data_IF_244642739263
#
_entry.id   IF_244642739263
#
_cell.length_a   1.000
_cell.length_b   1.000
_cell.length_c   1.000
_cell.angle_alpha   90.00
_cell.angle_beta   90.00
_cell.angle_gamma   90.00
#
_symmetry.space_group_name_H-M   'P 1'
#
loop_
_entity.id
_entity.type
_entity.pdbx_description
1 polymer ?
#
# COMPACT_ATOMS: atom_id res chain seq x y z
N UNK A 1 -19.75 6.12 -16.91
CA UNK A 1 -18.75 5.86 -16.32
C UNK A 1 -17.59 7.21 -16.99
N UNK A 2 -17.11 7.74 -15.91
CA UNK A 2 -16.76 9.69 -16.70
C UNK A 2 -15.22 8.40 -16.75
N UNK A 3 -14.17 9.24 -17.62
CA UNK A 3 -12.84 8.95 -18.21
C UNK A 3 -12.08 8.99 -16.19
N UNK A 4 -12.32 9.88 -15.43
CA UNK A 4 -11.60 9.52 -14.56
C UNK A 4 -12.38 8.20 -13.45
N UNK A 5 -12.75 8.05 -13.58
CA UNK A 5 -13.72 6.70 -12.68
C UNK A 5 -12.64 5.64 -13.65
N UNK A 6 -12.58 5.56 -14.70
CA UNK A 6 -11.40 4.85 -15.85
C UNK A 6 -10.32 4.74 -14.84
N UNK A 7 -9.72 6.00 -15.04
CA UNK A 7 -8.06 6.09 -14.64
C UNK A 7 -8.16 5.69 -13.40
N UNK A 8 -8.61 5.90 -12.32
CA UNK A 8 -8.51 5.57 -10.82
C UNK A 8 -8.74 4.12 -10.60
N UNK A 9 -9.98 3.28 -11.74
CA UNK A 9 -9.55 1.86 -11.62
C UNK A 9 -8.48 1.14 -12.30
N UNK A 10 -7.34 2.48 -13.08
CA UNK A 10 -6.45 1.24 -13.38
C UNK A 10 -5.22 1.51 -12.64
N UNK A 11 -5.46 2.50 -11.73
CA UNK A 11 -4.26 3.05 -10.85
C UNK A 11 -4.66 2.08 -9.39
N UNK A 12 -5.57 1.77 -9.04
CA UNK A 12 -5.92 0.63 -7.79
C UNK A 12 -5.70 -0.37 -8.61
N UNK A 13 -5.81 -1.17 -9.64
CA UNK A 13 -5.30 -2.16 -10.28
C UNK A 13 -4.13 -2.25 -10.37
N UNK A 14 -2.83 -1.42 -11.00
CA UNK A 14 -1.84 -1.48 -11.14
C UNK A 14 -0.86 -1.28 -9.52
N UNK A 15 -1.51 -0.51 -8.49
CA UNK A 15 -1.10 -0.32 -7.36
C UNK A 15 -1.53 -1.78 -6.62
N UNK A 16 -2.76 -2.29 -6.43
CA UNK A 16 -3.06 -3.35 -6.21
C UNK A 16 -1.82 -4.74 -6.98
N UNK A 17 -1.93 -4.67 -8.10
CA UNK A 17 -1.24 -5.68 -8.70
C UNK A 17 0.67 -5.62 -8.26
N UNK A 18 1.40 -4.43 -8.35
CA UNK A 18 2.38 -4.22 -7.65
C UNK A 18 2.84 -4.15 -6.52
N UNK A 19 1.51 -3.97 -5.43
CA UNK A 19 2.46 -4.36 -3.60
C UNK A 19 2.18 -5.71 -3.77
N UNK A 20 1.28 -6.40 -4.34
CA UNK A 20 0.97 -8.13 -3.99
C UNK A 20 2.46 -9.07 -4.46
N UNK A 21 3.04 -8.02 -5.22
CA UNK A 21 4.18 -8.43 -5.90
C UNK A 21 5.44 -8.70 -4.62
N UNK A 22 5.61 -7.90 -4.23
CA UNK A 22 6.20 -7.69 -2.72
C UNK A 22 6.80 -8.78 -1.84
N UNK A 23 7.32 -9.44 -1.47
CA UNK A 23 7.97 -10.42 -0.17
C UNK A 23 6.98 -9.49 0.37
N UNK A 24 6.98 -11.06 1.71
CA UNK A 24 5.96 -10.77 2.83
C UNK A 24 6.53 -9.73 3.51
N UNK A 25 8.00 -9.63 3.60
CA UNK A 25 8.48 -8.61 4.85
C UNK A 25 8.02 -7.48 4.32
N UNK A 26 8.54 -7.11 2.85
CA UNK A 26 8.04 -5.82 2.36
C UNK A 26 7.10 -5.57 1.64
N UNK A 27 6.28 -6.31 2.05
CA UNK A 27 4.52 -6.48 1.64
C UNK A 27 4.15 -5.29 3.20
N UNK A 28 4.63 -6.15 4.08
CA UNK A 28 4.27 -5.70 5.53
C UNK A 28 4.34 -4.47 5.69
N UNK A 29 6.06 -3.76 5.64
CA UNK A 29 6.58 -2.68 6.06
C UNK A 29 5.59 -1.45 5.03
N UNK A 30 5.71 -2.10 3.77
CA UNK A 30 4.98 -0.73 2.76
C UNK A 30 3.26 -0.99 3.58
N UNK A 31 2.55 -1.90 3.74
CA UNK A 31 1.14 -1.65 3.88
C UNK A 31 1.39 -0.68 5.49
N UNK A 32 2.04 -0.75 6.73
CA UNK A 32 2.51 -0.02 7.54
C UNK A 32 2.99 1.59 7.38
N UNK A 33 3.82 1.69 6.30
CA UNK A 33 3.89 2.90 5.67
C UNK A 33 2.85 3.77 5.07
N UNK A 34 1.99 2.65 4.52
CA UNK A 34 1.16 3.33 4.13
C UNK A 34 -0.33 3.34 4.51
N UNK A 35 -0.51 3.01 5.52
CA UNK A 35 -1.47 2.90 6.58
C UNK A 35 -1.34 4.68 7.59
N UNK A 36 0.56 4.77 7.79
CA UNK A 36 0.59 5.94 8.25
C UNK A 36 0.83 7.27 7.21
N UNK A 37 1.18 6.94 6.36
CA UNK A 37 0.92 7.88 5.17
C UNK A 37 -0.56 8.45 4.67
N UNK A 38 -1.26 7.45 4.45
CA UNK A 38 -2.92 7.91 4.03
C UNK A 38 -3.36 8.91 5.43
N UNK A 39 -3.17 8.25 6.38
CA UNK A 39 -4.16 8.60 7.73
C UNK A 39 -5.24 7.83 8.12
N UNK A 40 -6.10 7.77 6.75
CA UNK A 40 -7.49 6.95 6.38
C UNK A 40 -7.32 5.47 6.36
N UNK A 41 -6.92 4.98 5.76
CA UNK A 41 -6.15 3.20 5.13
C UNK A 41 -6.04 2.53 6.49
N UNK A 42 -5.46 3.29 7.87
CA UNK A 42 -5.44 2.81 8.86
C UNK A 42 -5.85 2.42 9.76
N UNK A 43 -7.52 2.88 9.63
CA UNK A 43 -8.51 1.99 10.03
C UNK A 43 -9.27 0.94 8.95
N UNK A 44 -8.31 0.89 7.94
CA UNK A 44 -9.13 -0.74 7.23
C UNK A 44 -8.11 -1.89 7.57
N UNK A 45 -6.42 -1.25 7.97
CA UNK A 45 -5.25 -2.22 7.84
C UNK A 45 -5.09 -2.58 9.15
N UNK A 46 -5.85 -1.98 10.10
CA UNK A 46 -5.36 -2.13 11.69
C UNK A 46 -3.71 -1.89 12.00
N UNK A 47 -3.31 -2.38 13.21
CA UNK A 47 -1.87 -3.14 13.33
C UNK A 47 -1.49 -3.69 11.73
N UNK A 48 -0.96 -4.15 10.85
CA UNK A 48 -0.82 -4.05 9.98
C UNK A 48 0.60 -5.37 10.08
N UNK A 49 1.21 -5.10 11.25
CA UNK A 49 2.38 -4.96 11.66
C UNK A 49 2.02 -6.51 12.84
N UNK A 50 1.11 -6.52 13.39
CA UNK A 50 0.16 -7.84 14.01
C UNK A 50 -0.40 -8.86 13.19
N UNK A 51 -0.95 -8.74 12.00
CA UNK A 51 -1.79 -9.40 10.91
C UNK A 51 -0.55 -10.95 10.68
N UNK A 52 -1.36 -11.60 10.41
CA UNK A 52 -0.79 -12.71 9.80
C UNK A 52 -0.87 -13.13 8.16
N UNK A 53 0.61 -13.14 8.18
CA UNK A 53 1.07 -12.62 6.75
C UNK A 53 0.26 -13.66 5.32
N UNK A 54 -0.64 -14.49 6.09
CA UNK A 54 -1.61 -15.71 5.34
C UNK A 54 -2.65 -14.76 5.00
N UNK A 55 -3.05 -13.89 6.02
CA UNK A 55 -4.28 -13.18 5.95
C UNK A 55 -4.45 -11.73 5.01
N UNK A 56 -2.97 -11.24 5.16
CA UNK A 56 -2.64 -10.04 4.68
C UNK A 56 -2.50 -10.78 3.13
N UNK A 57 -2.06 -11.77 2.88
CA UNK A 57 -2.12 -12.28 0.90
C UNK A 57 -3.13 -12.74 0.97
N UNK A 58 -4.48 -12.92 1.87
CA UNK A 58 -5.92 -13.69 1.51
C UNK A 58 -6.49 -12.61 0.37
N UNK A 59 -7.10 -13.22 -0.50
CA UNK A 59 -8.00 -12.71 -1.74
C UNK A 59 -9.30 -11.17 -1.22
N UNK A 60 -9.54 -11.98 0.30
CA UNK A 60 -10.23 -10.86 0.60
C UNK A 60 -10.05 -9.56 0.85
N UNK A 61 -9.02 -9.97 1.27
CA UNK A 61 -7.73 -8.62 1.97
C UNK A 61 -7.00 -8.06 0.57
N UNK A 62 -6.77 -8.66 -0.34
CA UNK A 62 -6.13 -7.66 -1.23
C UNK A 62 -7.35 -6.92 -2.87
N UNK A 63 -8.91 -7.49 -2.17
CA UNK A 63 -10.33 -6.82 -2.74
C UNK A 63 -10.60 -5.63 -1.91
N UNK A 64 -10.13 -5.83 -0.71
CA UNK A 64 -10.09 -4.70 0.77
C UNK A 64 -9.45 -3.75 0.89
N UNK A 65 -8.18 -4.10 0.21
CA UNK A 65 -7.36 -3.20 0.06
C UNK A 65 -8.02 -2.21 -1.16
N UNK A 66 -7.77 -2.96 -2.39
CA UNK A 66 -8.62 -2.43 -3.64
C UNK A 66 -9.59 -1.64 -3.52
N UNK A 67 -10.60 -1.62 -2.68
CA UNK A 67 -11.78 -0.79 -2.40
C UNK A 67 -11.70 0.37 -1.49
N UNK A 68 -10.65 0.01 -0.56
CA UNK A 68 -10.15 0.96 0.56
C UNK A 68 -9.40 2.26 -0.50
N UNK A 69 -8.19 1.69 -1.36
CA UNK A 69 -7.66 2.84 -2.48
C UNK A 69 -8.17 3.48 -3.65
N UNK A 70 -9.58 2.64 -4.06
CA UNK A 70 -10.20 3.44 -4.50
C UNK A 70 -10.76 4.22 -4.16
N UNK A 71 -12.03 3.64 -3.16
CA UNK A 71 -12.40 4.98 -2.36
C UNK A 71 -11.65 6.20 -1.62
N UNK A 72 -10.22 5.86 -1.28
CA UNK A 72 -9.56 6.84 -0.88
C UNK A 72 -9.13 7.92 -2.17
N UNK A 73 -8.62 7.30 -3.57
CA UNK A 73 -7.98 7.99 -5.07
C UNK A 73 -9.71 9.18 -5.07
N UNK A 74 -10.59 8.67 -5.14
CA UNK A 74 -12.14 9.28 -5.43
C UNK A 74 -12.18 10.13 -4.60
N UNK A 75 -11.78 10.32 -3.16
CA UNK A 75 -12.26 11.11 -2.80
C UNK A 75 -11.41 12.57 -2.40
N UNK A 76 -9.97 12.49 -3.39
CA UNK A 76 -9.28 13.42 -3.43
C UNK A 76 -9.57 14.23 -4.92
N UNK A 77 -9.04 15.63 -4.91
CA UNK A 77 -8.84 16.49 -6.65
C UNK A 77 -7.97 15.80 -7.22
N UNK A 78 -8.21 15.58 -8.62
CA UNK A 78 -7.19 15.29 -9.84
C UNK A 78 -6.15 14.97 -9.46
N UNK A 79 -5.43 16.74 -9.32
CA UNK A 79 -4.12 16.85 -9.31
C UNK A 79 -3.80 16.18 -7.74
N UNK A 80 -4.49 16.23 -6.66
CA UNK A 80 -3.99 14.81 -5.07
C UNK A 80 -4.02 13.66 -5.83
N UNK A 81 -5.10 13.25 -6.20
CA UNK A 81 -5.22 11.76 -6.88
C UNK A 81 -4.07 11.35 -7.63
N UNK A 82 -3.38 12.27 -8.33
CA UNK A 82 -2.29 12.11 -9.56
C UNK A 82 -1.12 11.88 -8.48
N UNK A 83 -0.77 13.27 -7.57
CA UNK A 83 0.47 12.83 -6.56
C UNK A 83 0.21 11.57 -5.87
N UNK A 84 -0.70 11.25 -5.13
CA UNK A 84 -0.78 9.90 -4.37
C UNK A 84 -0.37 8.60 -4.98
N UNK A 85 -0.94 8.38 -6.32
CA UNK A 85 -0.77 7.86 -7.34
C UNK A 85 1.20 7.22 -7.26
N UNK A 86 1.51 8.66 -7.76
CA UNK A 86 2.97 8.39 -8.32
C UNK A 86 3.75 8.19 -6.65
N UNK A 87 3.27 9.36 -5.79
CA UNK A 87 3.83 8.63 -4.50
C UNK A 87 3.79 7.32 -3.87
N UNK A 88 2.60 6.37 -4.10
CA UNK A 88 3.14 5.72 -3.45
C UNK A 88 3.69 4.25 -4.82
N UNK A 89 3.62 4.56 -6.23
CA UNK A 89 4.31 3.76 -7.54
C UNK A 89 5.90 4.15 -6.74
N UNK A 90 6.68 5.24 -7.02
CA UNK A 90 7.80 5.20 -6.23
C UNK A 90 7.93 4.57 -4.67
N UNK A 91 6.92 4.86 -3.90
CA UNK A 91 7.41 4.06 -2.59
C UNK A 91 7.61 2.42 -2.66
N UNK A 92 6.68 2.15 -3.33
CA UNK A 92 6.42 0.38 -4.01
C UNK A 92 7.59 -0.12 -4.89
N UNK A 93 8.32 0.95 -5.54
CA UNK A 93 9.78 0.78 -6.29
C UNK A 93 11.22 0.33 -5.30
N UNK A 94 11.09 1.39 -4.89
CA UNK A 94 11.73 1.42 -2.80
C UNK A 94 11.59 0.22 -2.40
N UNK A 95 10.82 0.01 -1.84
CA UNK A 95 10.43 -1.05 -1.05
C UNK A 95 11.37 -2.47 -1.56
N UNK A 96 10.70 -2.62 -3.25
CA UNK A 96 10.98 -2.82 -4.14
C UNK A 96 12.46 -3.67 -4.03
N UNK A 97 12.96 -2.20 -4.56
CA UNK A 97 14.73 -2.28 -4.83
C UNK A 97 15.33 -2.22 -3.30
N UNK A 98 14.59 -2.01 -2.40
CA UNK A 98 15.51 -1.87 -0.52
C UNK A 98 16.52 -3.06 -0.99
N UNK A 99 17.61 -2.75 -0.36
CA UNK A 99 18.77 -3.61 0.04
C UNK A 99 18.54 -4.44 0.75
N UNK A 100 18.53 -5.97 1.28
CA UNK A 100 17.98 -6.82 2.59
C UNK A 100 19.04 -6.55 3.27
N UNK A 101 20.01 -5.83 3.46
CA UNK A 101 20.78 -5.58 4.83
C UNK A 101 20.64 -4.62 5.67
N UNK A 102 19.94 -3.10 4.64
CA UNK A 102 19.24 -2.16 5.18
C UNK A 102 17.38 -2.42 5.49
N UNK A 103 16.79 -3.45 4.74
CA UNK A 103 15.69 -3.54 5.12
C UNK A 103 16.17 -4.37 6.74
N UNK A 104 16.80 -4.98 7.00
CA UNK A 104 16.99 -6.21 8.11
C UNK A 104 17.35 -5.06 9.78
N UNK A 105 17.80 -3.65 8.86
CA UNK A 105 18.13 -2.69 10.14
C UNK A 105 17.19 -1.89 10.56
N UNK A 106 16.10 -1.65 9.68
CA UNK A 106 14.76 -0.78 9.77
C UNK A 106 14.05 -1.98 10.42
N UNK A 107 14.03 -3.29 10.70
CA UNK A 107 13.09 -3.75 11.09
C UNK A 107 13.52 -4.50 12.48
N UNK A 108 14.89 -4.22 12.85
CA UNK A 108 15.27 -4.42 14.23
C UNK A 108 15.21 -2.78 14.50
N UNK A 109 15.41 -1.90 13.88
CA UNK A 109 15.16 -0.31 14.77
C UNK A 109 13.57 -0.04 14.95
N UNK A 110 12.94 -1.08 14.56
CA UNK A 110 11.03 -1.05 14.94
C UNK A 110 10.96 -1.66 15.93
N UNK A 111 11.44 -3.16 15.78
CA UNK A 111 11.39 -4.14 16.86
C UNK A 111 11.64 -3.65 18.50
N UNK A 112 12.94 -2.33 18.36
CA UNK A 112 13.02 -2.23 19.67
C UNK A 112 12.35 -1.16 20.64
N UNK A 113 11.53 -0.15 19.94
CA UNK A 113 10.44 0.60 20.63
C UNK A 113 9.39 0.25 21.24
#
# INVERSE_FOLDING_TARGET
>A
MSELNVLIEQMVLDIGTQVYQLDDLRLRMFMNWLAAHSGRLKALTGNVLDMDIAVLRGSEMQEQFKSALNTWLESLPAQGMLWEYRTISVEIVWWRNLDPVRLKMIVESEAGQ
#
